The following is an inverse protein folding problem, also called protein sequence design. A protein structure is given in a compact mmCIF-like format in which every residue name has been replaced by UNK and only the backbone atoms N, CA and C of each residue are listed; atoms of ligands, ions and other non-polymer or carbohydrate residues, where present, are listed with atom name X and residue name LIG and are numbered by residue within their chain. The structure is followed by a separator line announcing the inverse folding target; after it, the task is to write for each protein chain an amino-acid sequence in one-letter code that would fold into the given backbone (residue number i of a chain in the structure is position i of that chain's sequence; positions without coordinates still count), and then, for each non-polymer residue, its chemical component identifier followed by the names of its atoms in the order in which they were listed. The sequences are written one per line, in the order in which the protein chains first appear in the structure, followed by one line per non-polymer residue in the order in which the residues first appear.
data_IF_587040248457
#
_entry.id   IF_587040248457
#
_cell.length_a   1.000
_cell.length_b   1.000
_cell.length_c   1.000
_cell.angle_alpha   90.00
_cell.angle_beta   90.00
_cell.angle_gamma   90.00
#
_symmetry.space_group_name_H-M   'P 1'
#
loop_
_entity.id
_entity.type
_entity.pdbx_description
1 polymer ?
#
# COMPACT_ATOMS: atom_id res chain seq x y z
N UNK A 1 3.83 16.23 7.59
CA UNK A 1 4.28 17.09 6.77
C UNK A 1 5.41 16.53 5.98
N UNK A 2 6.04 15.51 5.72
CA UNK A 2 6.88 14.27 4.60
C UNK A 2 5.75 14.01 3.53
N UNK A 3 4.71 13.69 3.95
CA UNK A 3 3.66 12.89 3.27
C UNK A 3 2.73 14.15 2.12
N UNK A 4 2.69 14.71 3.07
CA UNK A 4 1.94 16.30 2.71
C UNK A 4 2.90 16.88 1.44
N UNK A 5 3.81 17.03 1.43
CA UNK A 5 4.82 17.64 0.70
C UNK A 5 5.26 16.79 -0.31
N UNK A 6 5.06 15.47 -0.61
CA UNK A 6 5.21 14.28 -1.53
C UNK A 6 4.03 14.53 -2.05
N UNK A 7 2.57 14.60 -1.51
CA UNK A 7 1.39 14.98 -2.01
C UNK A 7 1.32 15.79 -2.84
N UNK A 8 1.83 16.99 -2.30
CA UNK A 8 1.77 18.54 -3.32
C UNK A 8 2.60 18.76 -3.94
N UNK A 9 3.78 17.89 -3.70
CA UNK A 9 5.04 18.32 -5.02
C UNK A 9 4.06 17.40 -6.07
N UNK A 10 3.79 16.07 -6.16
CA UNK A 10 3.41 15.19 -7.23
C UNK A 10 2.44 15.70 -7.86
N UNK A 11 0.95 16.12 -7.29
CA UNK A 11 0.07 16.47 -7.42
C UNK A 11 0.41 17.41 -8.53
N UNK A 12 1.07 19.04 -7.73
CA UNK A 12 1.56 20.47 -8.86
C UNK A 12 2.20 19.58 -10.07
N UNK A 13 2.44 18.59 -10.19
CA UNK A 13 2.70 18.16 -11.54
C UNK A 13 1.97 18.24 -13.02
N UNK A 14 1.06 18.06 -12.60
CA UNK A 14 -0.60 17.85 -13.46
C UNK A 14 -0.48 16.35 -13.71
N UNK A 15 0.24 15.20 -13.32
CA UNK A 15 0.35 14.28 -13.31
C UNK A 15 -1.06 13.63 -12.94
N UNK A 16 -1.62 12.38 -13.54
CA UNK A 16 -2.68 11.72 -12.56
C UNK A 16 -1.66 11.01 -11.65
N UNK A 17 -2.56 10.63 -10.45
CA UNK A 17 -2.21 10.42 -8.85
C UNK A 17 -2.65 9.42 -8.47
N UNK A 18 -2.55 8.26 -7.68
CA UNK A 18 -2.88 7.61 -7.23
C UNK A 18 -2.26 7.32 -5.85
N UNK A 19 -2.90 6.81 -4.90
CA UNK A 19 -2.01 7.18 -3.70
C UNK A 19 -2.42 5.45 -3.16
N UNK A 20 -1.09 4.28 -3.05
CA UNK A 20 -1.42 3.00 -2.57
C UNK A 20 -1.23 2.39 -0.84
N UNK A 21 -2.13 2.28 -0.50
CA UNK A 21 -1.87 2.02 1.01
C UNK A 21 -0.67 0.81 1.31
N UNK A 22 -0.23 1.12 2.38
CA UNK A 22 0.82 0.07 2.57
C UNK A 22 0.48 -1.55 3.25
N UNK A 23 0.73 -2.21 2.80
CA UNK A 23 0.47 -3.61 2.99
C UNK A 23 0.96 -4.37 4.25
N UNK A 24 -0.10 -5.36 4.99
CA UNK A 24 0.03 -5.56 6.08
C UNK A 24 1.04 -6.52 6.12
N UNK A 25 1.80 -6.31 7.44
CA UNK A 25 3.50 -7.28 7.07
C UNK A 25 2.44 -8.94 8.42
N UNK A 26 3.46 -9.34 8.58
CA UNK A 26 3.35 -10.87 9.48
C UNK A 26 4.92 -10.33 10.77
N UNK A 27 4.31 -9.20 11.55
CA UNK A 27 5.50 -9.29 12.74
C UNK A 27 6.20 -10.13 13.20
N UNK A 28 5.77 -11.26 13.77
CA UNK A 28 6.05 -12.14 14.26
C UNK A 28 7.34 -13.25 13.43
N UNK A 29 7.07 -13.30 12.06
CA UNK A 29 7.97 -13.83 11.52
C UNK A 29 8.94 -12.99 11.34
N UNK A 30 8.83 -11.43 10.76
CA UNK A 30 10.06 -10.35 10.93
C UNK A 30 10.88 -10.35 12.15
N UNK A 31 10.25 -10.32 12.89
CA UNK A 31 10.79 -10.07 14.29
C UNK A 31 12.03 -11.71 14.55
N UNK A 32 11.63 -12.56 14.25
CA UNK A 32 12.07 -13.89 14.21
C UNK A 32 13.30 -13.98 12.98
N UNK A 33 13.41 -13.19 12.53
CA UNK A 33 14.26 -13.03 11.21
C UNK A 33 15.35 -11.90 10.76
N UNK A 34 14.68 -10.47 11.78
CA UNK A 34 15.14 -9.33 11.25
C UNK A 34 15.83 -8.94 12.68
N UNK A 35 17.04 -8.26 12.77
CA UNK A 35 17.53 -7.56 13.92
C UNK A 35 16.55 -6.14 14.36
N UNK A 36 15.46 -5.72 13.77
CA UNK A 36 14.57 -4.53 13.58
C UNK A 36 12.93 -5.04 13.44
N UNK A 37 11.74 -3.83 13.58
CA UNK A 37 10.75 -4.64 13.86
C UNK A 37 9.71 -3.86 12.90
N UNK A 38 8.85 -4.48 12.37
CA UNK A 38 7.82 -3.67 11.51
C UNK A 38 6.83 -4.37 12.17
N UNK A 39 5.69 -3.25 12.54
CA UNK A 39 4.33 -3.71 13.12
C UNK A 39 3.34 -3.14 12.60
N UNK A 40 2.32 -4.46 13.27
CA UNK A 40 0.83 -4.00 11.90
C UNK A 40 0.51 -2.76 12.29
N UNK A 41 0.55 -2.51 14.01
CA UNK A 41 0.13 -1.21 14.77
C UNK A 41 0.90 -0.23 13.81
N UNK A 42 1.95 -0.02 13.53
CA UNK A 42 2.45 1.09 12.80
C UNK A 42 1.76 0.62 11.13
N UNK A 43 2.22 0.10 10.85
CA UNK A 43 0.69 0.28 9.29
C UNK A 43 -0.23 0.80 9.41
N UNK A 44 -1.08 0.38 10.14
CA UNK A 44 -2.71 0.83 10.65
C UNK A 44 -2.64 2.67 10.70
N UNK A 45 -1.77 2.87 11.78
CA UNK A 45 -1.38 4.47 12.03
C UNK A 45 -0.78 4.92 11.22
N UNK A 46 0.28 4.70 10.35
CA UNK A 46 0.59 5.32 8.92
C UNK A 46 -0.53 5.28 7.98
N UNK A 47 -1.37 3.92 7.00
CA UNK A 47 -2.26 4.18 6.49
C UNK A 47 -3.69 4.97 6.90
N UNK A 48 -3.81 4.88 8.18
CA UNK A 48 -5.06 5.51 9.00
C UNK A 48 -4.65 7.31 7.93
N UNK A 49 -3.31 7.93 9.00
CA UNK A 49 -3.01 9.12 8.48
C UNK A 49 -3.07 9.22 6.92
N UNK A 50 -2.50 8.67 5.81
CA UNK A 50 -2.25 8.56 4.81
C UNK A 50 -3.52 8.73 3.91
N UNK A 51 -4.31 8.11 4.46
CA UNK A 51 -5.90 7.57 3.77
C UNK A 51 -6.38 9.21 4.17
N UNK A 52 -6.42 9.86 5.73
CA UNK A 52 -7.09 11.34 5.67
C UNK A 52 -6.16 12.31 4.84
N UNK A 53 -4.55 12.18 5.10
CA UNK A 53 -4.35 12.98 4.29
C UNK A 53 -4.25 12.81 2.58
N UNK A 54 -4.62 12.19 2.39
CA UNK A 54 -4.97 11.52 0.59
C UNK A 54 -6.40 12.03 0.28
N UNK A 55 -7.32 11.76 0.97
CA UNK A 55 -8.96 12.37 0.98
C UNK A 55 -8.72 14.05 1.17
N UNK A 56 -8.34 14.60 2.03
CA UNK A 56 -8.58 15.99 2.21
C UNK A 56 -8.32 16.82 0.52
N UNK A 57 -7.07 15.81 -0.45
CA UNK A 57 -6.60 16.52 -1.48
C UNK A 57 -7.15 15.74 -2.52
N UNK A 58 -8.16 15.10 -2.55
CA UNK A 58 -8.83 14.55 -3.60
C UNK A 58 -8.00 13.51 -4.24
N UNK A 59 -6.63 12.84 -3.66
CA UNK A 59 -5.98 12.02 -4.05
C UNK A 59 -6.62 10.64 -4.58
N UNK A 60 -6.88 10.04 -5.21
CA UNK A 60 -7.26 8.51 -5.46
C UNK A 60 -6.40 7.46 -4.77
N UNK A 61 -7.29 6.58 -3.98
CA UNK A 61 -6.96 5.63 -2.96
C UNK A 61 -7.39 3.94 -4.01
N UNK A 62 -5.61 3.38 -3.94
CA UNK A 62 -5.80 2.04 -4.50
C UNK A 62 -5.30 1.65 -2.60
N UNK A 63 -6.86 0.84 -2.30
CA UNK A 63 -6.64 0.07 -0.79
C UNK A 63 -5.59 -1.28 -1.12
N UNK A 64 -4.67 -1.40 -1.14
CA UNK A 64 -3.52 -2.35 -1.54
C UNK A 64 -3.99 -3.40 0.34
N UNK A 65 -3.68 -3.05 1.16
CA UNK A 65 -3.77 -3.21 2.48
C UNK A 65 -5.22 -4.57 2.66
N UNK A 66 -6.05 -3.84 2.61
CA UNK A 66 -7.69 -4.25 2.31
C UNK A 66 -7.42 -5.77 1.18
N UNK A 67 -6.88 -5.66 0.07
CA UNK A 67 -6.61 -6.84 -1.04
C UNK A 67 -5.82 -7.61 -0.20
N UNK A 68 -4.74 -7.16 0.17
CA UNK A 68 -4.06 -8.57 0.79
C UNK A 68 -4.56 -9.35 2.16
N UNK A 69 -5.15 -8.50 3.19
CA UNK A 69 -6.31 -9.17 4.57
C UNK A 69 -6.97 -9.89 3.76
N UNK A 70 -8.14 -9.34 2.67
CA UNK A 70 -8.96 -10.12 2.35
C UNK A 70 -8.57 -11.53 1.36
N UNK A 71 -7.74 -11.44 0.91
CA UNK A 71 -6.44 -12.42 0.28
C UNK A 71 -5.83 -13.60 1.22
N UNK A 72 -6.15 -13.16 2.55
CA UNK A 72 -4.78 -13.95 3.62
C UNK A 72 -3.52 -13.53 3.44
N UNK A 73 -2.97 -12.64 4.25
CA UNK A 73 -1.86 -12.36 4.39
C UNK A 73 -0.74 -13.05 4.19
N UNK A 74 -0.74 -13.97 5.29
CA UNK A 74 0.25 -15.19 5.65
C UNK A 74 0.04 -16.33 4.53
N UNK A 75 -0.47 -16.57 3.41
CA UNK A 75 -0.12 -17.26 2.31
C UNK A 75 0.42 -16.76 1.56
N UNK A 76 0.26 -15.29 1.17
CA UNK A 76 1.43 -14.42 -0.13
C UNK A 76 2.27 -13.77 0.07
N UNK A 77 3.02 -13.81 1.82
CA UNK A 77 3.83 -13.50 1.94
C UNK A 77 5.12 -14.40 1.82
N UNK A 78 6.42 -13.94 1.57
CA UNK A 78 7.62 -14.80 1.36
C UNK A 78 7.95 -14.63 3.24
N UNK A 79 8.98 -15.23 3.25
CA UNK A 79 9.78 -15.87 4.48
C UNK A 79 9.69 -14.75 5.35
N UNK A 80 10.22 -13.74 4.94
CA UNK A 80 10.75 -12.64 5.82
C UNK A 80 9.51 -11.66 6.46
N UNK A 81 8.37 -11.80 6.03
CA UNK A 81 7.23 -11.95 7.09
C UNK A 81 6.55 -10.09 6.40
N UNK A 82 6.97 -10.01 5.65
CA UNK A 82 6.84 -7.96 4.78
C UNK A 82 6.89 -7.83 3.40
N UNK A 83 8.06 -9.09 2.42
CA UNK A 83 7.49 -8.91 0.66
C UNK A 83 6.94 -9.80 0.46
N UNK A 84 6.03 -9.66 -0.65
CA UNK A 84 5.47 -10.95 -1.14
C UNK A 84 5.96 -12.00 -1.73
N UNK A 85 5.29 -13.13 -2.15
CA UNK A 85 5.94 -14.23 -3.24
C UNK A 85 5.14 -14.05 -4.14
N UNK A 86 5.86 -14.58 -5.09
CA UNK A 86 5.50 -14.34 -6.53
C UNK A 86 3.72 -14.66 -6.36
N UNK A 87 2.76 -15.06 -5.84
CA UNK A 87 1.05 -15.26 -5.47
C UNK A 87 0.69 -13.73 -5.54
N UNK A 88 1.74 -13.45 -4.38
CA UNK A 88 1.15 -12.05 -3.81
C UNK A 88 1.54 -10.68 -4.28
N UNK A 89 2.71 -11.10 -5.29
CA UNK A 89 3.10 -10.19 -5.95
C UNK A 89 2.25 -10.24 -7.84
N UNK A 90 1.72 -10.95 -7.67
CA UNK A 90 0.52 -10.90 -8.84
C UNK A 90 -0.68 -10.58 -8.76
N UNK A 91 -0.93 -11.05 -7.19
CA UNK A 91 -2.51 -10.39 -7.22
C UNK A 91 -2.54 -8.86 -7.06
N UNK A 92 -1.60 -8.42 -6.06
CA UNK A 92 -1.09 -7.10 -6.09
C UNK A 92 -1.02 -6.08 -7.27
N UNK A 93 -0.46 -6.75 -8.52
CA UNK A 93 -0.14 -6.15 -9.73
C UNK A 93 -1.00 -6.39 -10.64
N UNK A 94 -2.14 -7.01 -10.49
CA UNK A 94 -3.35 -7.01 -11.41
C UNK A 94 -4.31 -6.09 -10.99
N UNK A 95 -4.28 -6.39 -9.46
CA UNK A 95 -5.40 -5.14 -8.49
C UNK A 95 -5.15 -3.40 -9.20
N UNK A 96 -3.51 -3.15 -9.11
CA UNK A 96 -2.81 -2.35 -9.61
C UNK A 96 -3.27 -1.80 -10.66
N UNK A 97 -2.97 -2.88 -11.87
CA UNK A 97 -3.53 -2.61 -13.42
C UNK A 97 -4.56 -2.38 -13.61
N UNK A 98 -5.65 -2.86 -13.28
CA UNK A 98 -7.38 -3.01 -13.06
C UNK A 98 -7.62 -1.39 -11.98
N UNK A 99 -6.83 -1.03 -11.08
CA UNK A 99 -7.10 0.44 -10.50
C UNK A 99 -6.70 1.57 -11.27
N UNK A 100 -5.18 1.18 -12.17
CA UNK A 100 -5.16 2.46 -13.19
C UNK A 100 -5.79 2.20 -14.20
N UNK A 101 -6.36 1.34 -14.72
CA UNK A 101 -7.40 1.36 -16.09
C UNK A 101 -8.56 1.86 -15.68
N UNK A 102 -9.25 1.47 -14.14
CA UNK A 102 -10.37 2.14 -13.61
C UNK A 102 -10.24 3.96 -13.83
N UNK A 103 -9.42 4.52 -13.55
CA UNK A 103 -9.42 5.68 -12.97
C UNK A 103 -8.81 6.57 -14.34
N UNK A 104 -8.23 5.70 -15.19
CA UNK A 104 -7.48 6.24 -16.65
C UNK A 104 -7.92 5.84 -17.67
N UNK A 105 -8.60 5.35 -17.77
CA UNK A 105 -8.66 3.74 -18.88
C UNK A 105 -9.12 4.57 -20.23
N UNK A 106 -10.06 5.28 -20.13
CA UNK A 106 -10.93 5.75 -21.26
C UNK A 106 -10.13 7.59 -21.62
N UNK A 107 -8.68 7.54 -22.15
CA UNK A 107 -8.72 8.91 -23.19
C UNK A 107 -8.69 8.01 -24.80
#
# INVERSE_FOLDING_TARGET
ANLCYIFDAVAATGVPLIWAATTPVNEAWHHERKGFDRLEADVAAYNAIALEEAQQRGIQVNDLHAVIENAGRDRLLSEDGVHFGDQGCTLLGDHVAACVQHCWGDE
#
